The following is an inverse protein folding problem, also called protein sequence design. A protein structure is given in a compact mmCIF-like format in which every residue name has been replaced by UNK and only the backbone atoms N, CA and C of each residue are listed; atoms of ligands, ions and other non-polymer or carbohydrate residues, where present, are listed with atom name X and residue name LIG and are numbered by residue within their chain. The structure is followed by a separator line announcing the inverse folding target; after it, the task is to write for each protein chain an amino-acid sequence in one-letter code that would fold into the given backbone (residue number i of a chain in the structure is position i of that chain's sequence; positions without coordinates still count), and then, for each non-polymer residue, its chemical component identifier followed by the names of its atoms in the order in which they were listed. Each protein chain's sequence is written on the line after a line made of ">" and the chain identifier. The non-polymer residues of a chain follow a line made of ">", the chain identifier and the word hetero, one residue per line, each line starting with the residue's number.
data_IF_592080736414
#
_entry.id   IF_592080736414
#
_cell.length_a   1.000
_cell.length_b   1.000
_cell.length_c   1.000
_cell.angle_alpha   90.00
_cell.angle_beta   90.00
_cell.angle_gamma   90.00
#
_symmetry.space_group_name_H-M   'P 1'
#
loop_
_entity.id
_entity.type
_entity.pdbx_description
1 polymer ?
#
# COMPACT_ATOMS: atom_id res chain seq x y z
N UNK A 1 3.70 2.39 4.15
CA UNK A 1 2.54 2.24 4.59
C UNK A 1 1.64 1.93 6.11
N UNK A 2 2.73 1.29 6.44
CA UNK A 2 1.98 0.75 8.01
C UNK A 2 1.92 2.06 8.75
N UNK A 3 2.62 3.09 8.95
CA UNK A 3 2.62 4.64 9.42
C UNK A 3 1.02 5.25 9.12
N UNK A 4 0.93 5.21 7.50
CA UNK A 4 -0.41 5.79 7.40
C UNK A 4 -1.63 5.20 7.51
N UNK A 5 -1.67 3.01 7.62
CA UNK A 5 -2.55 2.52 8.11
C UNK A 5 -3.00 2.98 10.00
N UNK A 6 -1.98 3.02 10.57
CA UNK A 6 -2.26 3.48 11.88
C UNK A 6 -2.95 4.49 12.04
N UNK A 7 -2.54 5.90 11.37
CA UNK A 7 -3.17 7.06 11.43
C UNK A 7 -4.67 6.87 10.86
N UNK A 8 -4.85 5.90 9.78
CA UNK A 8 -6.10 5.77 9.58
C UNK A 8 -7.24 5.11 10.54
N UNK A 9 -6.27 4.20 11.53
CA UNK A 9 -7.10 3.94 12.43
C UNK A 9 -7.75 4.30 13.53
N UNK A 10 -7.52 5.45 13.43
CA UNK A 10 -8.41 6.27 14.76
C UNK A 10 -9.41 7.32 14.25
N UNK A 11 -9.42 7.15 12.83
CA UNK A 11 -10.49 8.06 11.98
C UNK A 11 -11.83 7.00 12.04
N UNK A 12 -13.25 7.61 11.67
CA UNK A 12 -14.04 7.13 11.51
C UNK A 12 -14.17 6.18 10.30
N UNK A 13 -14.83 5.02 10.07
CA UNK A 13 -14.81 4.17 9.43
C UNK A 13 -14.74 4.75 7.59
N UNK A 14 -15.88 5.93 7.59
CA UNK A 14 -16.49 6.32 6.26
C UNK A 14 -15.62 7.43 5.94
N UNK A 15 -14.36 8.04 6.48
CA UNK A 15 -13.08 8.67 6.43
C UNK A 15 -11.71 8.05 6.35
N UNK A 16 -11.68 6.76 6.25
CA UNK A 16 -10.76 5.79 6.08
C UNK A 16 -10.21 5.66 4.62
N UNK A 17 -9.84 6.71 4.06
CA UNK A 17 -9.27 6.24 2.42
C UNK A 17 -7.53 6.96 2.43
N UNK A 18 -7.24 6.17 1.55
CA UNK A 18 -5.48 6.04 1.65
C UNK A 18 -5.51 6.20 0.13
N UNK A 19 -4.70 6.96 -0.30
CA UNK A 19 -4.03 7.17 -2.15
C UNK A 19 -2.72 6.90 -1.95
N UNK A 20 -2.58 6.03 -3.07
CA UNK A 20 -1.13 5.60 -3.59
C UNK A 20 -0.53 6.47 -4.95
N UNK A 21 0.52 7.13 -4.29
CA UNK A 21 1.37 7.71 -5.56
C UNK A 21 2.60 6.86 -5.78
N UNK A 22 2.41 6.15 -6.56
CA UNK A 22 1.88 6.05 -8.04
C UNK A 22 1.53 4.85 -8.32
N UNK A 23 0.68 4.05 -9.67
CA UNK A 23 0.95 3.23 -10.23
C UNK A 23 2.28 2.89 -11.10
N UNK A 24 2.96 3.61 -11.80
CA UNK A 24 3.73 3.90 -12.38
C UNK A 24 4.66 4.81 -13.18
N UNK A 25 5.26 6.06 -11.98
CA UNK A 25 5.86 6.98 -11.78
C UNK A 25 7.40 6.69 -11.99
N UNK A 26 7.74 6.08 -13.16
CA UNK A 26 9.12 5.17 -12.90
C UNK A 26 10.16 6.40 -13.03
N UNK A 27 10.43 7.31 -13.80
CA UNK A 27 11.36 8.65 -13.74
C UNK A 27 11.68 8.91 -12.82
N UNK A 28 10.50 8.94 -11.61
CA UNK A 28 11.33 9.73 -10.20
C UNK A 28 11.04 8.25 -8.87
N UNK A 29 11.70 7.31 -9.78
CA UNK A 29 11.61 5.99 -8.97
C UNK A 29 10.11 5.73 -8.05
N UNK A 30 9.34 5.90 -8.53
CA UNK A 30 7.58 6.35 -7.61
C UNK A 30 6.68 4.89 -8.23
N UNK A 31 7.45 3.96 -8.41
CA UNK A 31 6.29 2.91 -9.49
C UNK A 31 5.58 1.73 -8.58
N UNK A 32 4.47 1.05 -8.46
CA UNK A 32 3.93 0.19 -7.86
C UNK A 32 3.99 -1.28 -8.78
N UNK A 33 3.96 -0.80 -10.32
CA UNK A 33 3.93 -1.30 -11.63
C UNK A 33 4.97 -2.76 -11.39
N UNK A 34 4.52 -3.93 -11.26
CA UNK A 34 5.58 -5.29 -11.35
C UNK A 34 6.62 -4.88 -12.50
N UNK A 35 7.83 -5.51 -11.62
CA UNK A 35 9.23 -4.96 -12.28
C UNK A 35 10.07 -5.85 -12.71
N UNK A 36 11.21 -5.98 -12.86
CA UNK A 36 12.22 -7.34 -13.48
C UNK A 36 12.89 -7.23 -12.04
N UNK A 37 12.86 -6.40 -11.09
CA UNK A 37 13.96 -6.80 -9.56
C UNK A 37 13.11 -7.63 -8.82
N UNK A 38 11.89 -6.87 -8.46
CA UNK A 38 10.91 -7.46 -7.25
C UNK A 38 9.43 -7.91 -7.96
N UNK A 39 9.55 -8.05 -9.03
CA UNK A 39 7.90 -8.66 -9.25
C UNK A 39 7.14 -7.90 -8.79
N UNK A 40 6.07 -8.54 -8.45
CA UNK A 40 4.59 -8.25 -8.07
C UNK A 40 4.98 -7.82 -6.47
N UNK A 41 6.42 -7.90 -5.49
CA UNK A 41 6.88 -7.59 -4.49
C UNK A 41 5.70 -6.49 -3.58
N UNK A 42 5.39 -5.41 -4.35
CA UNK A 42 4.89 -4.63 -3.61
C UNK A 42 3.73 -4.13 -3.56
N UNK A 43 2.88 -4.72 -4.28
CA UNK A 43 1.53 -5.22 -4.81
C UNK A 43 1.28 -6.32 -3.81
N UNK A 44 2.08 -7.73 -3.48
CA UNK A 44 1.67 -8.25 -2.22
C UNK A 44 1.65 -7.85 -0.94
N UNK A 45 2.92 -6.84 -0.91
CA UNK A 45 3.33 -6.22 0.56
C UNK A 45 1.80 -5.49 0.54
N UNK A 46 1.36 -4.48 0.05
CA UNK A 46 -0.19 -3.76 0.07
C UNK A 46 -1.15 -5.03 0.08
N UNK A 47 -1.12 -6.37 -0.08
CA UNK A 47 -2.12 -7.23 0.03
C UNK A 47 -2.49 -7.99 1.39
N UNK A 48 -1.14 -7.89 1.75
CA UNK A 48 -0.87 -8.57 3.24
C UNK A 48 -0.98 -7.29 4.56
N UNK A 49 -0.75 -6.43 4.05
CA UNK A 49 -0.78 -5.02 5.00
C UNK A 49 -2.64 -4.52 4.88
N UNK A 50 -3.04 -4.54 4.14
CA UNK A 50 -4.79 -3.88 3.63
C UNK A 50 -5.44 -5.00 4.15
N UNK A 51 -5.68 -6.16 3.28
CA UNK A 51 -6.34 -7.15 2.97
C UNK A 51 -6.58 -8.45 3.70
N UNK A 52 -5.08 -8.83 3.95
CA UNK A 52 -4.64 -9.60 5.00
C UNK A 52 -5.64 -9.79 6.63
N UNK A 53 -6.12 -10.77 6.94
CA UNK A 53 -7.21 -11.06 8.56
C UNK A 53 -5.91 -10.30 9.55
N UNK A 54 -5.80 -10.19 10.84
CA UNK A 54 -5.04 -9.66 11.50
C UNK A 54 -4.63 -11.28 12.09
N UNK A 55 -3.42 -11.41 11.74
CA UNK A 55 -3.16 -12.76 12.52
C UNK A 55 -2.94 -12.59 13.89
N UNK A 56 -4.51 -13.50 14.50
CA UNK A 56 -4.18 -13.17 16.15
C UNK A 56 -3.36 -13.90 16.91
#
# INVERSE_FOLDING_TARGET
>A
LQKTLATQRELPPQHRLVFLKSWNEWAEGNHLEPDLRYGKGYLDVIREEVFAPVRV
#
